data_IF_100358631073
#
_entry.id   IF_100358631073
#
_cell.length_a   1.000
_cell.length_b   1.000
_cell.length_c   1.000
_cell.angle_alpha   90.00
_cell.angle_beta   90.00
_cell.angle_gamma   90.00
#
_symmetry.space_group_name_H-M   'P 1'
#
loop_
_entity.id
_entity.type
_entity.pdbx_description
1 polymer ?
#
# COMPACT_ATOMS: atom_id res chain seq x y z
N UNK A 1 5.93 -22.49 2.87
CA UNK A 1 4.72 -22.10 3.37
C UNK A 1 4.94 -21.25 3.62
N UNK A 2 3.82 -20.10 3.34
CA UNK A 2 3.41 -18.74 3.80
C UNK A 2 1.87 -18.22 3.80
N UNK A 3 1.57 -17.62 4.48
CA UNK A 3 0.16 -16.61 4.15
C UNK A 3 0.58 -16.04 3.08
N UNK A 4 -0.26 -15.83 2.19
CA UNK A 4 -0.14 -14.55 1.44
C UNK A 4 -0.42 -13.33 1.61
N UNK A 5 -0.92 -12.64 3.00
CA UNK A 5 -0.86 -11.75 3.38
C UNK A 5 -1.59 -11.83 4.56
N UNK A 6 -1.24 -10.98 6.02
CA UNK A 6 -1.71 -11.31 7.34
C UNK A 6 -3.56 -11.18 7.20
N UNK A 7 -3.98 -10.04 6.49
CA UNK A 7 -5.55 -9.76 6.62
C UNK A 7 -6.17 -10.73 5.63
N UNK A 8 -5.70 -11.45 5.20
CA UNK A 8 -6.26 -12.29 4.54
C UNK A 8 -7.57 -13.14 4.71
N UNK A 9 -8.61 -12.96 3.91
CA UNK A 9 -9.90 -13.74 3.89
C UNK A 9 -10.73 -14.94 2.82
N UNK A 10 -9.91 -16.03 3.45
CA UNK A 10 -9.66 -16.80 4.66
C UNK A 10 -8.32 -16.98 4.41
N UNK A 11 -7.97 -16.57 6.00
CA UNK A 11 -6.03 -16.34 5.94
C UNK A 11 -5.67 -18.25 6.04
N UNK A 12 -5.54 -18.62 4.71
CA UNK A 12 -5.02 -19.77 4.78
C UNK A 12 -3.52 -19.89 4.49
N UNK A 13 -2.61 -20.68 5.15
CA UNK A 13 -1.11 -21.34 4.27
C UNK A 13 -1.25 -21.43 3.03
N UNK A 14 -0.20 -21.04 1.88
CA UNK A 14 -0.46 -21.93 0.65
C UNK A 14 1.18 -22.06 0.63
N UNK A 15 1.35 -23.55 -0.25
CA UNK A 15 2.77 -23.94 -0.63
C UNK A 15 3.05 -23.08 -1.87
N UNK A 16 4.09 -22.39 -1.96
CA UNK A 16 4.35 -21.75 -3.24
C UNK A 16 5.33 -23.18 -4.11
N UNK A 17 3.96 -23.52 -4.88
CA UNK A 17 4.47 -24.68 -6.35
C UNK A 17 5.49 -24.10 -7.16
N UNK A 18 6.02 -22.71 -7.13
CA UNK A 18 7.21 -22.55 -8.09
C UNK A 18 8.48 -22.95 -7.17
N UNK A 19 8.54 -22.66 -6.43
CA UNK A 19 9.88 -22.75 -5.61
C UNK A 19 10.08 -24.28 -4.79
N UNK A 20 8.59 -24.77 -4.30
CA UNK A 20 8.75 -26.13 -3.40
C UNK A 20 9.33 -27.14 -4.07
N UNK A 21 10.65 -28.30 -3.64
CA UNK A 21 11.17 -29.62 -3.85
C UNK A 21 10.30 -30.35 -4.10
N UNK A 22 9.40 -30.84 -3.65
CA UNK A 22 8.48 -31.80 -4.00
C UNK A 22 7.83 -31.47 -5.61
N UNK A 23 7.29 -30.02 -5.33
CA UNK A 23 6.28 -30.16 -7.05
C UNK A 23 7.24 -29.90 -8.05
N UNK A 24 9.05 -29.40 -7.59
CA UNK A 24 9.55 -29.52 -8.95
C UNK A 24 10.58 -30.89 -9.38
N UNK A 25 10.98 -31.38 -7.84
CA UNK A 25 11.73 -32.65 -8.19
C UNK A 25 10.96 -34.18 -7.49
N UNK A 26 9.79 -33.96 -7.00
CA UNK A 26 8.95 -35.11 -6.89
C UNK A 26 9.49 -35.76 -5.50
N UNK A 27 10.59 -34.98 -4.76
CA UNK A 27 11.01 -35.47 -3.50
C UNK A 27 10.95 -34.33 -2.39
N UNK A 28 10.94 -34.96 -1.33
CA UNK A 28 10.21 -34.16 -0.26
C UNK A 28 9.01 -33.93 0.55
N UNK A 29 8.54 -34.53 1.53
CA UNK A 29 7.89 -34.39 2.50
C UNK A 29 7.97 -33.47 3.93
N UNK A 30 8.96 -33.61 4.00
CA UNK A 30 9.62 -32.85 5.34
C UNK A 30 8.41 -31.85 6.14
N UNK A 31 7.45 -31.19 5.61
CA UNK A 31 6.39 -30.33 6.36
C UNK A 31 5.62 -31.37 6.47
N UNK A 32 4.83 -32.07 5.58
CA UNK A 32 4.10 -32.91 5.71
C UNK A 32 4.34 -33.59 7.05
N UNK A 33 5.79 -34.62 6.88
CA UNK A 33 5.72 -35.55 8.10
C UNK A 33 5.77 -34.44 9.75
N UNK A 34 6.21 -33.34 9.71
CA UNK A 34 6.82 -32.47 10.83
C UNK A 34 5.18 -31.42 11.38
N UNK A 35 4.16 -31.92 10.36
CA UNK A 35 3.01 -31.01 11.06
C UNK A 35 2.28 -32.16 11.65
N UNK A 36 1.91 -31.28 13.13
CA UNK A 36 1.08 -32.06 13.97
C UNK A 36 -0.45 -31.98 13.65
N UNK A 37 -1.11 -31.59 12.86
CA UNK A 37 -2.47 -31.36 12.52
C UNK A 37 -2.68 -31.81 11.66
N UNK A 38 -1.48 -32.36 10.49
CA UNK A 38 -1.39 -33.41 8.96
C UNK A 38 -2.44 -32.21 8.18
N UNK A 39 -1.79 -31.18 8.26
CA UNK A 39 -3.03 -29.80 7.89
C UNK A 39 -2.49 -30.15 5.84
N UNK A 40 -1.38 -30.39 5.65
CA UNK A 40 -0.13 -30.90 4.34
C UNK A 40 -1.07 -31.39 3.24
N UNK A 41 -1.44 -31.26 2.83
CA UNK A 41 -1.75 -32.19 1.60
C UNK A 41 -1.32 -31.53 0.09
N UNK A 42 -0.50 -32.70 -0.50
CA UNK A 42 0.08 -32.29 -1.61
C UNK A 42 -0.76 -32.81 -2.90
N UNK A 43 -2.01 -33.66 -2.69
CA UNK A 43 -2.61 -33.84 -3.76
C UNK A 43 -4.15 -33.27 -3.95
N UNK A 44 -4.03 -31.83 -3.51
CA UNK A 44 -5.30 -30.64 -3.66
C UNK A 44 -5.36 -30.29 -5.24
N UNK A 45 -6.19 -30.36 -5.54
CA UNK A 45 -6.40 -29.87 -7.25
C UNK A 45 -7.48 -28.49 -6.64
N UNK A 46 -7.30 -27.70 -8.08
CA UNK A 46 -8.05 -26.69 -7.93
C UNK A 46 -9.55 -26.71 -8.15
N UNK A 47 -10.38 -26.12 -7.57
CA UNK A 47 -12.29 -26.35 -7.45
C UNK A 47 -12.78 -24.88 -7.84
N UNK A 48 -13.50 -25.00 -8.89
CA UNK A 48 -14.31 -24.00 -9.66
C UNK A 48 -15.81 -24.17 -9.03
N UNK A 49 -16.19 -22.75 -8.40
CA UNK A 49 -17.32 -23.22 -7.52
C UNK A 49 -18.13 -22.29 -8.75
N UNK A 50 -19.23 -22.35 -8.70
CA UNK A 50 -20.48 -21.03 -9.06
C UNK A 50 -21.06 -20.93 -7.84
N UNK A 51 -21.03 -19.40 -7.73
CA UNK A 51 -21.62 -18.89 -6.54
C UNK A 51 -22.75 -18.08 -6.93
N UNK A 52 -23.86 -17.88 -6.33
CA UNK A 52 -25.09 -17.32 -7.05
C UNK A 52 -24.95 -16.18 -6.03
N UNK A 53 -24.58 -14.64 -6.56
CA UNK A 53 -24.53 -13.28 -5.97
C UNK A 53 -25.59 -12.61 -6.06
N UNK A 54 -25.78 -11.48 -5.41
CA UNK A 54 -27.05 -10.23 -5.72
C UNK A 54 -26.61 -9.14 -6.28
N UNK A 55 -24.90 -8.89 -6.36
CA UNK A 55 -24.13 -7.77 -6.58
C UNK A 55 -22.37 -8.30 -7.00
N UNK A 56 -21.59 -7.68 -7.34
CA UNK A 56 -20.34 -8.22 -7.28
C UNK A 56 -19.54 -6.24 -7.08
N UNK A 57 -18.85 -6.47 -5.93
CA UNK A 57 -18.02 -5.52 -6.03
C UNK A 57 -16.73 -5.28 -6.62
N UNK A 58 -16.14 -4.60 -7.74
CA UNK A 58 -14.86 -4.54 -8.24
C UNK A 58 -13.92 -3.93 -7.39
N UNK A 59 -13.25 -4.35 -6.50
CA UNK A 59 -11.95 -3.70 -5.66
C UNK A 59 -10.41 -4.65 -6.19
N UNK A 60 -10.21 -4.19 -7.16
CA UNK A 60 -9.09 -4.95 -8.02
C UNK A 60 -7.75 -4.33 -7.46
N UNK A 61 -7.58 -3.34 -6.62
CA UNK A 61 -6.48 -2.54 -6.48
C UNK A 61 -5.79 -1.81 -7.80
N UNK A 62 -4.60 -1.18 -7.97
CA UNK A 62 -4.07 -0.55 -8.28
C UNK A 62 -2.66 -0.84 -8.51
N UNK A 63 -2.11 -0.45 -9.98
CA UNK A 63 -0.61 -0.75 -9.99
C UNK A 63 0.45 0.92 -9.91
N UNK A 64 1.25 0.15 -9.19
CA UNK A 64 2.06 1.62 -8.74
C UNK A 64 3.81 1.86 -9.98
N UNK A 65 3.90 3.13 -10.34
CA UNK A 65 4.41 3.64 -11.50
C UNK A 65 5.49 2.91 -11.23
N UNK A 66 6.45 2.67 -12.60
CA UNK A 66 7.68 2.12 -11.95
C UNK A 66 8.65 3.71 -11.87
N UNK A 67 10.12 3.05 -10.83
CA UNK A 67 10.56 3.85 -10.16
C UNK A 67 11.24 5.29 -11.68
N UNK A 68 11.74 4.35 -12.46
CA UNK A 68 11.98 5.10 -13.67
C UNK A 68 11.15 6.72 -13.94
N UNK A 69 9.76 6.75 -13.52
CA UNK A 69 9.23 7.97 -13.92
C UNK A 69 9.45 8.70 -13.23
N UNK A 70 10.26 8.52 -12.14
CA UNK A 70 10.28 9.56 -10.93
C UNK A 70 11.87 10.00 -10.66
N UNK A 71 12.65 10.26 -11.83
CA UNK A 71 13.87 10.55 -11.82
C UNK A 71 14.28 11.66 -10.33
N UNK A 72 13.37 12.85 -10.69
CA UNK A 72 13.23 14.58 -10.34
C UNK A 72 13.21 13.76 -8.82
N UNK A 73 12.54 12.70 -8.31
CA UNK A 73 11.56 12.91 -6.65
C UNK A 73 12.76 12.09 -5.95
N UNK A 74 14.18 11.71 -7.13
CA UNK A 74 14.41 10.69 -6.31
C UNK A 74 14.76 9.17 -6.27
N UNK A 75 13.21 8.87 -6.25
CA UNK A 75 12.15 7.18 -6.06
C UNK A 75 13.41 6.33 -6.30
N UNK A 76 13.65 5.31 -5.81
CA UNK A 76 14.76 4.33 -5.92
C UNK A 76 15.60 4.55 -5.92
N UNK A 77 16.58 5.90 -5.72
CA UNK A 77 17.95 6.20 -5.10
C UNK A 77 18.02 6.61 -3.94
N UNK A 78 16.76 7.07 -3.12
CA UNK A 78 16.72 7.54 -2.11
C UNK A 78 15.78 6.61 -1.02
N UNK A 79 16.19 5.65 -0.02
CA UNK A 79 15.66 4.73 0.46
C UNK A 79 14.22 5.39 1.17
N UNK A 80 14.21 6.72 1.55
CA UNK A 80 13.07 7.41 2.22
C UNK A 80 12.20 7.91 1.67
N UNK A 81 12.22 7.98 -0.29
CA UNK A 81 11.38 8.11 -0.76
C UNK A 81 10.28 7.39 -1.35
N UNK A 82 9.48 7.18 -0.65
CA UNK A 82 8.36 5.78 -1.02
C UNK A 82 6.85 5.85 -1.76
N UNK A 83 6.68 4.87 -2.56
CA UNK A 83 5.68 5.34 -2.65
C UNK A 83 4.46 5.05 -1.44
N UNK A 84 2.90 5.31 -1.86
CA UNK A 84 1.60 5.62 -1.44
C UNK A 84 1.25 3.84 -0.59
N UNK A 85 1.77 3.03 -1.31
CA UNK A 85 1.53 1.42 -0.91
C UNK A 85 2.39 1.00 0.07
N UNK A 86 3.55 1.62 -0.04
CA UNK A 86 5.03 1.54 0.37
C UNK A 86 4.15 1.99 1.97
N UNK A 87 4.13 3.43 2.21
CA UNK A 87 3.55 4.00 2.99
C UNK A 87 2.72 3.31 3.95
N UNK A 88 1.31 3.06 3.13
CA UNK A 88 0.28 2.01 3.82
C UNK A 88 0.45 0.99 4.98
N UNK A 89 2.21 0.12 3.87
CA UNK A 89 2.32 -0.66 4.34
C UNK A 89 3.21 -0.57 5.88
N UNK A 90 3.96 0.47 5.81
CA UNK A 90 4.66 1.00 7.03
C UNK A 90 3.57 1.31 8.33
N UNK A 91 1.90 2.01 7.82
CA UNK A 91 1.37 2.16 8.71
C UNK A 91 0.21 1.22 9.58
N UNK A 92 0.41 -0.12 8.49
CA UNK A 92 -0.35 -1.08 8.97
C UNK A 92 0.15 -1.87 9.81
N UNK A 93 -0.88 -2.25 10.88
CA UNK A 93 0.16 -2.89 12.45
C UNK A 93 0.49 -4.18 11.97
N UNK A 94 0.32 -4.67 10.72
CA UNK A 94 1.00 -6.22 10.35
C UNK A 94 1.98 -5.96 9.12
N UNK A 95 2.33 -4.42 9.30
CA UNK A 95 3.15 -4.08 8.06
C UNK A 95 4.81 -4.17 9.17
N UNK A 96 5.95 -4.07 8.54
CA UNK A 96 7.07 -4.69 8.96
C UNK A 96 7.77 -3.95 9.89
N UNK A 97 6.84 -2.56 10.51
CA UNK A 97 7.47 -1.75 11.56
C UNK A 97 6.23 -1.81 12.73
N UNK A 98 5.67 -3.47 12.47
CA UNK A 98 3.83 -3.30 13.32
C UNK A 98 2.97 -1.88 13.57
N UNK A 99 3.32 -0.89 11.88
CA UNK A 99 2.35 0.13 12.38
C UNK A 99 3.15 1.33 12.58
N UNK A 100 4.02 1.59 12.90
CA UNK A 100 5.18 2.67 13.58
C UNK A 100 5.29 2.71 12.34
N UNK A 101 5.25 4.67 11.89
CA UNK A 101 5.87 5.44 10.73
C UNK A 101 7.26 5.35 10.97
N UNK A 102 8.14 4.56 10.30
CA UNK A 102 9.88 5.54 10.81
C UNK A 102 10.77 5.26 8.63
N UNK A 103 11.36 5.69 9.61
CA UNK A 103 12.39 6.28 8.02
C UNK A 103 13.12 4.73 7.73
N UNK A 104 13.11 4.08 6.42
CA UNK A 104 13.44 2.70 5.99
C UNK A 104 14.72 3.14 5.94
N UNK A 105 15.47 4.14 5.98
CA UNK A 105 16.97 4.47 6.00
C UNK A 105 17.74 4.41 7.19
N UNK A 106 17.30 4.79 8.46
CA UNK A 106 17.94 4.51 9.63
C UNK A 106 17.04 4.06 11.21
N UNK A 107 15.78 3.59 10.60
CA UNK A 107 14.47 3.44 11.82
C UNK A 107 14.06 4.54 12.13
N UNK A 108 14.39 5.52 12.50
CA UNK A 108 13.89 6.75 13.33
C UNK A 108 12.36 7.46 12.93
N UNK A 109 11.98 7.32 13.77
CA UNK A 109 10.43 8.41 13.64
C UNK A 109 10.73 9.70 12.31
N UNK A 110 10.17 9.98 11.30
CA UNK A 110 10.52 11.18 10.76
C UNK A 110 9.31 12.56 11.44
N UNK A 111 10.03 13.50 11.43
CA UNK A 111 9.13 14.88 12.57
C UNK A 111 8.50 15.33 11.33
N UNK A 112 8.99 15.04 10.25
CA UNK A 112 8.65 16.01 8.55
C UNK A 112 8.10 14.82 8.01
N UNK A 113 7.02 15.21 6.98
CA UNK A 113 6.51 14.13 6.29
C UNK A 113 5.72 14.65 5.20
N UNK A 114 6.24 14.35 3.78
CA UNK A 114 5.99 14.99 2.26
C UNK A 114 5.37 14.43 2.00
N UNK A 115 4.08 14.65 1.52
CA UNK A 115 3.27 14.32 0.18
C UNK A 115 3.39 14.79 -1.17
N UNK A 116 3.60 14.19 -2.01
CA UNK A 116 3.73 14.75 -3.46
C UNK A 116 2.35 14.03 -4.31
N UNK A 117 1.46 14.52 -4.17
CA UNK A 117 0.02 14.46 -4.94
C UNK A 117 0.37 14.92 -6.71
N UNK A 118 -0.45 13.97 -7.43
CA UNK A 118 -0.26 14.01 -8.72
C UNK A 118 1.09 13.34 -9.69
N UNK A 119 1.81 12.64 -8.70
CA UNK A 119 3.17 12.15 -8.68
C UNK A 119 2.11 10.94 -10.11
N UNK A 120 3.14 11.15 -11.68
CA UNK A 120 2.54 10.01 -12.75
C UNK A 120 1.19 10.27 -13.41
N UNK A 121 0.56 11.52 -12.76
CA UNK A 121 -0.74 11.34 -13.17
C UNK A 121 -1.16 13.33 -13.35
N UNK A 122 -1.49 13.26 -14.56
CA UNK A 122 -1.85 14.39 -14.97
C UNK A 122 -0.78 15.30 -15.54
N UNK A 123 0.15 14.41 -16.26
CA UNK A 123 1.70 14.70 -16.47
C UNK A 123 1.65 14.40 -18.40
N UNK A 124 1.33 15.44 -19.48
CA UNK A 124 1.55 15.07 -21.13
C UNK A 124 3.03 14.75 -21.19
N UNK A 125 4.21 14.98 -20.55
CA UNK A 125 5.37 14.72 -20.55
C UNK A 125 5.80 13.14 -20.16
N UNK A 126 4.90 12.35 -19.61
CA UNK A 126 5.06 11.18 -18.80
C UNK A 126 3.96 10.28 -19.98
N UNK A 127 3.47 10.57 -21.00
CA UNK A 127 2.32 10.18 -21.37
C UNK A 127 0.88 10.02 -20.61
N UNK A 128 0.93 10.19 -19.49
CA UNK A 128 -0.49 10.39 -18.53
C UNK A 128 -0.73 11.52 -18.16
N UNK A 129 -1.71 11.54 -19.12
CA UNK A 129 -2.67 13.34 -19.21
C UNK A 129 -3.79 13.07 -18.18
N UNK A 130 -4.09 11.77 -17.76
CA UNK A 130 -5.56 12.00 -16.66
C UNK A 130 -5.35 12.38 -15.48
N UNK A 131 -6.21 12.00 -14.35
CA UNK A 131 -5.73 11.86 -13.09
C UNK A 131 -6.60 10.17 -12.61
N UNK A 132 -5.66 9.82 -12.20
CA UNK A 132 -5.98 8.59 -11.23
C UNK A 132 -7.54 8.45 -10.44
N UNK A 133 -7.52 9.60 -9.76
CA UNK A 133 -8.98 10.74 -8.73
C UNK A 133 -8.87 9.40 -7.53
N UNK A 134 -7.70 8.67 -6.74
CA UNK A 134 -7.52 8.31 -6.05
C UNK A 134 -6.44 8.56 -5.20
N UNK A 135 -5.45 9.44 -5.42
CA UNK A 135 -4.21 9.94 -4.63
C UNK A 135 -4.73 10.78 -3.67
N UNK A 136 -5.69 12.12 -3.66
CA UNK A 136 -5.86 12.71 -2.91
C UNK A 136 -6.76 12.44 -1.87
N UNK A 137 -7.68 11.37 -1.85
CA UNK A 137 -7.86 10.73 -0.65
C UNK A 137 -7.29 10.18 0.21
N UNK A 138 -6.06 9.02 -0.61
CA UNK A 138 -5.18 7.93 -0.12
C UNK A 138 -4.22 9.20 0.74
N UNK A 139 -3.67 10.07 0.48
CA UNK A 139 -3.01 11.24 0.40
C UNK A 139 -3.70 11.86 1.75
N UNK A 140 -4.80 12.31 2.28
CA UNK A 140 -5.40 12.74 3.25
C UNK A 140 -5.22 11.39 4.44
N UNK A 141 -5.78 10.64 4.12
CA UNK A 141 -5.42 9.33 4.79
C UNK A 141 -4.50 9.05 5.62
N UNK A 142 -3.39 9.14 4.35
CA UNK A 142 -1.99 8.98 5.07
C UNK A 142 -1.36 10.20 6.05
N UNK A 143 -1.67 11.21 5.91
CA UNK A 143 -1.51 12.18 6.42
C UNK A 143 -1.54 12.68 7.62
N UNK A 144 -3.51 11.89 8.33
CA UNK A 144 -4.30 11.81 9.41
C UNK A 144 -3.30 10.87 10.07
N UNK A 145 -3.26 9.79 9.66
CA UNK A 145 -2.60 8.63 10.22
C UNK A 145 -0.97 8.61 10.44
N UNK A 146 -0.20 9.59 10.07
CA UNK A 146 1.03 10.26 10.21
C UNK A 146 0.53 10.69 11.66
N UNK A 147 0.09 11.95 11.91
CA UNK A 147 -0.35 12.81 12.68
C UNK A 147 -0.94 11.95 13.83
N UNK A 148 -1.92 11.06 13.96
CA UNK A 148 -1.97 10.32 14.76
C UNK A 148 -1.23 9.19 15.91
N UNK A 149 -0.02 9.13 14.64
CA UNK A 149 0.89 8.40 15.15
C UNK A 149 2.34 9.05 15.88
N UNK A 150 2.49 10.33 15.43
CA UNK A 150 3.51 11.22 15.36
C UNK A 150 2.61 12.73 15.68
N UNK A 151 2.70 12.74 16.84
CA UNK A 151 1.22 14.19 17.40
C UNK A 151 2.29 14.74 17.37
N UNK A 152 3.79 15.11 17.52
CA UNK A 152 4.60 16.70 17.42
C UNK A 152 4.89 16.07 15.92
N UNK A 153 4.52 15.54 15.21
CA UNK A 153 4.80 15.63 13.56
C UNK A 153 4.30 16.92 12.75
N UNK A 154 4.80 17.20 11.68
CA UNK A 154 4.12 17.86 10.48
C UNK A 154 4.12 17.58 9.50
N UNK A 155 2.76 16.80 8.61
CA UNK A 155 2.98 16.76 7.27
C UNK A 155 2.34 17.29 6.34
N UNK A 156 2.71 17.66 5.21
CA UNK A 156 2.77 18.59 4.41
C UNK A 156 2.48 17.90 3.03
N UNK A 157 1.70 18.26 2.17
CA UNK A 157 0.74 18.31 1.14
C UNK A 157 0.66 19.02 0.11
N UNK A 158 2.16 18.53 -0.77
CA UNK A 158 2.48 19.64 -2.26
C UNK A 158 1.16 18.77 -3.71
N UNK A 159 0.19 19.85 -3.96
CA UNK A 159 -1.26 19.50 -4.58
C UNK A 159 -1.55 20.26 -5.86
N UNK A 160 -1.99 19.88 -7.23
CA UNK A 160 -2.15 20.80 -7.55
C UNK A 160 -3.89 21.69 -7.28
N UNK A 161 -4.65 20.60 -7.36
CA UNK A 161 -5.98 20.87 -6.95
C UNK A 161 -6.33 19.35 -6.24
N UNK A 162 -7.36 19.92 -5.25
CA UNK A 162 -8.25 18.59 -4.65
C UNK A 162 -9.51 17.95 -4.80
N UNK A 163 -9.31 16.57 -5.49
CA UNK A 163 -10.25 15.86 -6.09
C UNK A 163 -10.70 14.86 -5.37
N UNK A 164 -11.77 15.33 -4.45
CA UNK A 164 -12.48 14.74 -3.47
C UNK A 164 -13.64 14.60 -3.51
N UNK A 165 -14.12 14.00 -4.50
CA UNK A 165 -15.17 13.46 -5.46
C UNK A 165 -16.08 12.00 -4.80
N UNK A 166 -16.91 12.25 -4.01
CA UNK A 166 -17.82 11.45 -3.39
C UNK A 166 -18.38 12.23 -2.19
N UNK A 167 -19.14 11.68 -1.34
CA UNK A 167 -19.74 11.94 -0.33
C UNK A 167 -19.30 12.29 0.87
N UNK A 168 -19.09 12.94 1.21
CA UNK A 168 -18.04 13.43 2.60
C UNK A 168 -16.73 13.48 2.33
N UNK A 169 -16.19 13.50 1.20
CA UNK A 169 -14.53 13.53 0.85
C UNK A 169 -13.98 14.84 1.07
N UNK A 170 -14.99 16.03 0.79
CA UNK A 170 -14.28 17.43 0.94
C UNK A 170 -14.33 17.37 2.28
N UNK A 171 -15.24 17.04 3.06
CA UNK A 171 -15.65 17.33 4.60
C UNK A 171 -14.03 16.32 5.44
N UNK A 172 -13.68 14.86 4.98
CA UNK A 172 -13.04 14.38 5.08
C UNK A 172 -11.37 15.23 4.85
N UNK A 173 -11.00 15.74 4.15
CA UNK A 173 -10.39 16.45 3.28
C UNK A 173 -9.94 17.50 4.52
N UNK A 174 -10.96 18.70 4.90
CA UNK A 174 -10.96 19.78 5.59
C UNK A 174 -10.60 19.37 6.78
N UNK A 175 -10.90 17.95 7.30
CA UNK A 175 -10.91 17.56 8.62
C UNK A 175 -9.20 17.36 9.18
N UNK A 176 -8.51 16.53 7.80
CA UNK A 176 -7.16 16.81 7.79
C UNK A 176 -6.01 18.47 8.02
N UNK A 177 -6.53 18.85 7.38
CA UNK A 177 -6.31 20.54 7.64
C UNK A 177 -6.20 21.34 8.98
N UNK A 178 -7.54 21.10 9.38
CA UNK A 178 -7.89 22.07 10.65
C UNK A 178 -8.07 20.86 12.06
N UNK A 179 -8.22 20.18 12.06
CA UNK A 179 -8.10 18.72 12.92
C UNK A 179 -6.51 18.19 13.47
N UNK A 180 -6.19 17.86 12.15
CA UNK A 180 -4.42 16.93 12.35
C UNK A 180 -3.59 17.96 11.64
N UNK A 181 -3.88 19.30 11.46
CA UNK A 181 -2.56 20.32 11.38
C UNK A 181 -1.79 19.97 10.51
N UNK A 182 -2.58 19.88 8.82
CA UNK A 182 -1.56 18.95 7.87
C UNK A 182 -1.47 19.87 6.80
N UNK A 183 -0.42 20.86 6.50
CA UNK A 183 0.05 21.60 5.80
C UNK A 183 -0.29 21.58 4.30
N UNK A 184 -1.16 22.32 3.74
CA UNK A 184 -1.64 21.86 2.37
C UNK A 184 -0.79 23.28 1.41
N UNK A 185 -0.07 22.70 0.68
CA UNK A 185 0.42 23.50 -0.30
C UNK A 185 0.68 23.21 -1.67
N UNK A 186 -0.49 24.59 -2.09
CA UNK A 186 -0.53 24.42 -3.50
C UNK A 186 0.58 24.77 -4.37
N UNK A 187 1.28 23.62 -5.10
CA UNK A 187 2.35 23.59 -6.12
C UNK A 187 2.85 22.67 -6.85
N UNK A 188 3.31 22.50 -7.63
CA UNK A 188 4.02 20.97 -8.43
C UNK A 188 5.54 21.19 -7.25
N UNK A 189 6.10 20.39 -6.93
CA UNK A 189 6.95 19.47 -6.93
C UNK A 189 8.26 19.73 -8.05
N UNK A 190 8.94 20.44 -8.60
CA UNK A 190 10.00 20.16 -9.49
C UNK A 190 11.18 19.77 -9.37
#
# INVERSE_FOLDING_TARGET
IYVPFPQAVPNKPVIDREHCTYYIKGKCKVCEIVCPTKAIRFDQEDEIIDVAVGAIVMATGFDVLKTSYFPEYGYGKYADVIDGLAFERLASASGPTQGEIRRPSDGQIPKKIVFVACAGSRDPAKGIEYCSKICCMYTAKHAMLYKHKVHDGIPYVFYMDIRAGGKNYEEFVRRTIVEDETQYIRGRVS
#
